data_IF_363091070042
#
_entry.id   IF_363091070042
#
_cell.length_a   1.000
_cell.length_b   1.000
_cell.length_c   1.000
_cell.angle_alpha   90.00
_cell.angle_beta   90.00
_cell.angle_gamma   90.00
#
_symmetry.space_group_name_H-M   'P 1'
#
loop_
_entity.id
_entity.type
_entity.pdbx_description
1 polymer ?
#
# COMPACT_ATOMS: atom_id res chain seq x y z
N UNK A 1 5.90 26.12 -1.60
CA UNK A 1 6.03 24.85 -1.93
C UNK A 1 5.85 23.60 -0.67
N UNK A 2 6.17 24.58 0.68
CA UNK A 2 5.13 23.66 1.89
C UNK A 2 4.17 23.06 1.77
N UNK A 3 3.35 23.90 1.26
CA UNK A 3 1.85 23.38 1.12
C UNK A 3 1.79 22.23 -0.24
N UNK A 4 2.51 22.46 -1.14
CA UNK A 4 2.65 21.17 -2.37
C UNK A 4 3.19 20.11 -1.70
N UNK A 5 4.36 19.91 -0.73
CA UNK A 5 4.69 18.95 -0.29
C UNK A 5 4.23 18.03 0.50
N UNK A 6 3.38 18.97 1.35
CA UNK A 6 2.11 18.25 2.76
C UNK A 6 0.94 17.57 1.84
N UNK A 7 0.67 18.25 0.61
CA UNK A 7 -0.12 17.60 -0.08
C UNK A 7 0.08 16.23 -0.87
N UNK A 8 1.14 16.30 -1.32
CA UNK A 8 2.20 14.98 -1.80
C UNK A 8 1.98 13.67 -0.44
N UNK A 9 2.59 14.42 0.86
CA UNK A 9 2.76 13.05 1.69
C UNK A 9 1.37 12.83 2.57
N UNK A 10 0.03 13.66 2.24
CA UNK A 10 -1.23 13.19 2.42
C UNK A 10 -1.37 12.35 1.67
N UNK A 11 -1.49 12.28 0.10
CA UNK A 11 -1.87 11.78 -0.80
C UNK A 11 -1.33 10.28 -0.47
N UNK A 12 0.04 9.90 -0.48
CA UNK A 12 1.18 9.23 -0.34
C UNK A 12 0.62 8.34 1.05
N UNK A 13 0.40 8.84 2.28
CA UNK A 13 0.23 8.29 3.15
C UNK A 13 -1.31 7.33 2.90
N UNK A 14 -2.09 7.82 2.16
CA UNK A 14 -3.62 7.46 1.73
C UNK A 14 -3.50 6.01 1.03
N UNK A 15 -2.66 6.38 0.04
CA UNK A 15 -1.98 5.53 -1.18
C UNK A 15 -1.68 3.97 -0.22
N UNK A 16 -0.65 4.14 1.38
CA UNK A 16 -0.12 3.52 2.23
C UNK A 16 -1.29 2.64 2.89
N UNK A 17 -2.12 3.66 3.44
CA UNK A 17 -3.22 2.91 4.53
C UNK A 17 -4.05 2.45 3.25
N UNK A 18 -4.27 2.62 1.82
CA UNK A 18 -5.37 1.82 1.44
C UNK A 18 -4.71 -0.04 0.69
N UNK A 19 -3.07 0.10 0.27
CA UNK A 19 -2.41 -0.98 0.66
C UNK A 19 -2.21 -1.83 1.53
N UNK A 20 -2.24 -1.61 2.68
CA UNK A 20 -1.94 -2.52 4.12
C UNK A 20 -3.78 -2.71 4.45
N UNK A 21 -4.76 -2.02 4.22
CA UNK A 21 -6.54 -2.24 4.02
C UNK A 21 -6.17 -3.78 3.18
N UNK A 22 -5.57 -3.44 1.98
CA UNK A 22 -5.79 -4.41 1.37
C UNK A 22 -5.20 -5.72 1.54
N UNK A 23 -3.75 -5.29 2.19
CA UNK A 23 -3.31 -6.62 2.32
C UNK A 23 -3.74 -7.13 3.76
N UNK A 24 -4.59 -6.51 4.35
CA UNK A 24 -5.71 -6.82 5.96
C UNK A 24 -7.01 -7.85 5.13
N UNK A 25 -7.51 -7.39 4.07
CA UNK A 25 -8.57 -8.36 3.85
C UNK A 25 -8.27 -9.53 2.78
N UNK A 26 -7.26 -9.46 2.22
CA UNK A 26 -5.91 -10.69 1.81
C UNK A 26 -5.64 -11.95 3.30
N UNK A 27 -5.55 -11.19 4.23
CA UNK A 27 -5.30 -12.10 5.29
C UNK A 27 -6.52 -12.81 6.06
N UNK A 28 -7.35 -11.99 5.89
CA UNK A 28 -8.67 -12.55 6.55
C UNK A 28 -9.27 -13.85 5.36
N UNK A 29 -9.22 -13.75 3.85
CA UNK A 29 -9.59 -14.57 3.13
C UNK A 29 -8.48 -15.61 3.34
N UNK A 30 -6.82 -16.02 3.69
CA UNK A 30 -6.22 -16.69 3.44
C UNK A 30 -6.69 -17.73 4.89
N UNK A 31 -7.17 -16.82 5.84
CA UNK A 31 -7.28 -17.33 7.17
C UNK A 31 -8.86 -18.25 6.99
N UNK A 32 -9.61 -17.39 6.55
CA UNK A 32 -10.65 -18.01 6.23
C UNK A 32 -10.52 -19.51 5.18
N UNK A 33 -10.21 -19.16 3.90
CA UNK A 33 -9.84 -20.63 2.98
C UNK A 33 -8.99 -21.51 3.70
N UNK A 34 -7.83 -21.26 4.76
CA UNK A 34 -7.31 -22.49 5.85
C UNK A 34 -8.42 -23.40 6.58
N UNK A 35 -9.42 -22.48 7.36
CA UNK A 35 -10.37 -23.18 8.26
C UNK A 35 -11.00 -24.12 7.25
N UNK A 36 -11.26 -23.52 5.72
CA UNK A 36 -12.41 -24.34 5.40
C UNK A 36 -11.63 -25.86 4.36
N UNK A 37 -10.61 -25.34 3.99
CA UNK A 37 -9.64 -26.10 3.55
C UNK A 37 -9.72 -26.16 1.56
N UNK A 38 -10.23 -24.34 1.90
CA UNK A 38 -10.33 -24.04 0.47
C UNK A 38 -8.89 -23.51 -0.27
N UNK A 39 -8.29 -24.48 -0.91
CA UNK A 39 -6.93 -23.70 -1.30
C UNK A 39 -6.92 -22.30 -2.24
N UNK A 40 -8.01 -22.63 -3.25
CA UNK A 40 -8.61 -21.64 -4.17
C UNK A 40 -8.60 -19.98 -3.45
N UNK A 41 -9.21 -20.00 -2.17
CA UNK A 41 -9.54 -19.19 -1.56
C UNK A 41 -8.41 -18.71 -0.56
N UNK A 42 -7.35 -19.95 -0.26
CA UNK A 42 -5.89 -19.31 0.41
C UNK A 42 -4.94 -18.79 -0.57
N UNK A 43 -4.85 -19.44 -1.99
CA UNK A 43 -3.86 -18.63 -2.77
C UNK A 43 -4.18 -17.24 -3.29
N UNK A 44 -5.36 -16.61 -3.67
CA UNK A 44 -6.14 -15.78 -3.31
C UNK A 44 -5.85 -15.08 -2.44
N UNK A 45 -6.15 -14.95 -1.48
CA UNK A 45 -5.37 -14.28 0.45
C UNK A 45 -4.13 -13.94 0.10
N UNK A 46 -3.22 -14.70 0.01
CA UNK A 46 -1.96 -14.71 0.09
C UNK A 46 -1.56 -13.40 -1.37
N UNK A 47 -2.23 -13.82 -2.36
CA UNK A 47 -1.60 -12.93 -3.61
C UNK A 47 -2.37 -11.20 -3.13
N UNK A 48 -3.17 -11.58 -2.64
CA UNK A 48 -3.62 -10.23 -1.79
C UNK A 48 -3.04 -9.58 -0.64
N UNK A 49 -2.90 -10.41 -0.17
CA UNK A 49 -1.41 -10.11 1.02
C UNK A 49 -0.01 -9.40 0.24
N UNK A 50 0.37 -10.25 -0.55
CA UNK A 50 1.67 -9.65 -1.12
C UNK A 50 1.54 -8.72 -1.93
N UNK A 51 0.40 -8.54 -3.16
CA UNK A 51 0.23 -7.11 -3.75
C UNK A 51 -0.31 -6.22 -2.83
N UNK A 52 -1.04 -6.23 -2.03
CA UNK A 52 -1.59 -5.34 -0.97
C UNK A 52 0.10 -4.59 0.06
N UNK A 53 0.34 -5.37 0.25
CA UNK A 53 2.31 -5.20 1.33
C UNK A 53 2.97 -4.71 0.15
N UNK A 54 2.79 -5.35 -1.15
CA UNK A 54 3.99 -4.23 -1.98
C UNK A 54 3.52 -2.52 -2.26
N UNK A 55 2.43 -2.70 -2.65
CA UNK A 55 1.73 -1.42 -2.75
C UNK A 55 1.90 -0.25 -1.40
N UNK A 56 1.90 -0.74 -0.52
CA UNK A 56 2.03 -0.01 0.84
C UNK A 56 3.63 0.06 1.11
N UNK A 57 4.69 -0.27 0.55
CA UNK A 57 5.93 -0.23 0.98
C UNK A 57 6.51 0.50 -0.51
N UNK A 58 6.16 0.40 -1.53
CA UNK A 58 6.30 0.96 -3.16
C UNK A 58 5.70 2.48 -2.95
N UNK A 59 4.53 2.77 -2.03
CA UNK A 59 3.82 4.11 -2.18
C UNK A 59 4.58 4.98 -1.14
N UNK A 60 5.13 4.76 -0.36
CA UNK A 60 6.44 5.19 0.69
C UNK A 60 7.59 5.62 0.44
N UNK A 61 7.79 4.90 -0.42
CA UNK A 61 9.34 5.13 -1.41
C UNK A 61 8.67 6.34 -2.50
N UNK A 62 7.59 6.03 -3.24
CA UNK A 62 7.51 6.92 -4.29
C UNK A 62 7.46 8.06 -3.70
N UNK A 63 6.50 8.43 -2.56
CA UNK A 63 6.04 9.59 -1.78
C UNK A 63 7.11 10.56 -1.78
N UNK A 64 8.58 9.71 -0.94
CA UNK A 64 9.88 10.39 -0.84
C UNK A 64 10.35 10.77 -1.87
N UNK A 65 10.20 10.04 -3.10
CA UNK A 65 10.93 10.36 -4.57
C UNK A 65 10.10 11.43 -4.84
N UNK A 66 8.91 11.81 -5.10
CA UNK A 66 8.43 13.03 -5.53
C UNK A 66 8.58 14.28 -4.86
N UNK A 67 8.74 14.46 -3.23
CA UNK A 67 8.91 15.46 -2.40
C UNK A 67 10.50 15.79 -3.13
N UNK A 68 11.46 14.49 -2.88
CA UNK A 68 12.93 15.22 -3.25
C UNK A 68 12.96 16.19 -4.44
N UNK A 69 11.95 15.50 -5.45
CA UNK A 69 12.25 16.23 -6.78
C UNK A 69 10.84 17.55 -6.82
N UNK A 70 9.87 17.56 -5.87
CA UNK A 70 9.45 19.05 -5.80
C UNK A 70 10.09 19.91 -5.11
N UNK A 71 11.14 19.30 -4.06
CA UNK A 71 12.60 20.42 -3.32
C UNK A 71 13.32 21.02 -4.18
N UNK A 72 13.86 20.24 -5.49
CA UNK A 72 14.34 20.47 -6.21
C UNK A 72 14.74 21.68 -7.29
N UNK A 73 13.09 21.56 -7.25
CA UNK A 73 12.56 22.63 -7.84
C UNK A 73 12.18 24.05 -7.63
N UNK A 74 12.34 24.23 -6.52
CA UNK A 74 11.96 24.98 -5.36
C UNK A 74 12.65 26.17 -5.56
N UNK A 75 12.78 27.59 -5.53
CA UNK A 75 13.08 28.28 -5.69
C UNK A 75 13.42 28.64 -4.48
#
# INVERSE_FOLDING_TARGET
MDTIVRIVQVVGTIITVLGLTWGLTGAYDYFGGRRSRDTTRQDQGLESIISGGAMAIISGGLTTAIVAALNAISF
#
